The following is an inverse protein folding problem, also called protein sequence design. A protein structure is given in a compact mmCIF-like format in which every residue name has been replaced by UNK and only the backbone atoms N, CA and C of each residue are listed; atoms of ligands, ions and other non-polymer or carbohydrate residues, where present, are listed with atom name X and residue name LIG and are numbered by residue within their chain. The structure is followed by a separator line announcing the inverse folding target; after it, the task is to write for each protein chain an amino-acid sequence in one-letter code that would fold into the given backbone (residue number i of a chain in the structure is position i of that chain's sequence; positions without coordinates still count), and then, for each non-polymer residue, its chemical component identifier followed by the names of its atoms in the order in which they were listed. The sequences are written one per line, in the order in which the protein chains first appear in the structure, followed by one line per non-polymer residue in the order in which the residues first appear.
data_IF_000553917712
#
_entry.id   IF_000553917712
#
_cell.length_a   1.000
_cell.length_b   1.000
_cell.length_c   1.000
_cell.angle_alpha   90.00
_cell.angle_beta   90.00
_cell.angle_gamma   90.00
#
_symmetry.space_group_name_H-M   'P 1'
#
loop_
_entity.id
_entity.type
_entity.pdbx_description
1 polymer ?
#
# COMPACT_ATOMS: atom_id res chain seq x y z
N UNK A 1 -11.90 -11.09 6.93
CA UNK A 1 -10.27 -11.80 7.00
C UNK A 1 -9.87 -10.90 5.97
N UNK A 2 -8.72 -10.29 6.22
CA UNK A 2 -8.09 -9.74 4.47
C UNK A 2 -6.63 -9.47 5.15
N UNK A 3 -5.43 -9.43 4.57
CA UNK A 3 -4.39 -9.90 3.93
C UNK A 3 -3.84 -8.55 2.91
N UNK A 4 -2.66 -7.39 3.73
CA UNK A 4 -2.40 -6.62 3.11
C UNK A 4 -0.74 -7.29 2.43
N UNK A 5 -0.26 -6.62 1.28
CA UNK A 5 0.67 -7.21 0.57
C UNK A 5 1.21 -5.72 0.09
N UNK A 6 2.72 -5.83 0.83
CA UNK A 6 3.27 -4.50 0.77
C UNK A 6 4.36 -4.71 -0.13
N UNK A 7 5.18 -4.43 -1.06
CA UNK A 7 5.90 -4.16 -1.66
C UNK A 7 7.90 -3.56 -1.31
N UNK A 8 8.58 -4.15 -1.99
CA UNK A 8 10.04 -3.35 -1.84
C UNK A 8 9.78 -1.40 -1.85
N UNK A 9 10.91 -1.01 -1.31
CA UNK A 9 10.64 0.17 -1.44
C UNK A 9 10.78 0.80 -2.44
N UNK A 10 12.28 0.62 -3.18
CA UNK A 10 12.62 0.47 -4.69
C UNK A 10 11.86 -0.30 -5.82
N UNK A 11 11.26 -1.01 -5.75
CA UNK A 11 10.76 -1.48 -6.45
C UNK A 11 9.01 -1.81 -6.64
N UNK A 12 8.93 -1.54 -5.57
CA UNK A 12 7.07 -2.10 -5.37
C UNK A 12 6.94 -3.37 -5.49
N UNK A 13 5.82 -3.60 -5.77
CA UNK A 13 5.50 -5.36 -6.13
C UNK A 13 5.45 -5.50 -7.33
N UNK A 14 5.66 -6.65 -7.34
CA UNK A 14 6.47 -7.50 -8.37
C UNK A 14 5.16 -7.78 -9.20
N UNK A 15 5.29 -8.01 -10.62
CA UNK A 15 4.03 -8.07 -11.68
C UNK A 15 3.13 -9.55 -11.22
N UNK A 16 3.94 -10.30 -10.71
CA UNK A 16 2.49 -11.45 -10.11
C UNK A 16 2.27 -11.33 -8.85
N UNK A 17 2.48 -10.32 -8.11
CA UNK A 17 1.69 -9.73 -7.11
C UNK A 17 0.12 -8.95 -7.82
N UNK A 18 0.64 -7.68 -8.51
CA UNK A 18 -0.20 -7.32 -9.58
C UNK A 18 -1.34 -7.82 -10.18
N UNK A 19 -0.70 -8.71 -10.95
CA UNK A 19 -1.62 -9.26 -12.13
C UNK A 19 -2.31 -10.44 -11.53
N UNK A 20 -2.42 -11.07 -10.14
CA UNK A 20 -3.32 -11.58 -9.56
C UNK A 20 -4.54 -11.31 -9.34
N UNK A 21 -5.04 -10.19 -10.15
CA UNK A 21 -6.88 -9.78 -9.62
C UNK A 21 -6.83 -9.13 -7.92
N UNK A 22 -5.73 -8.99 -7.28
CA UNK A 22 -5.74 -8.11 -6.02
C UNK A 22 -6.72 -6.87 -6.06
N UNK A 23 -7.33 -5.75 -5.29
CA UNK A 23 -7.53 -4.45 -5.27
C UNK A 23 -6.16 -3.77 -5.07
N UNK A 24 -5.92 -2.49 -5.99
CA UNK A 24 -4.32 -1.75 -6.10
C UNK A 24 -5.05 -1.06 -5.18
N UNK A 25 -4.25 -0.45 -3.87
CA UNK A 25 -4.34 0.73 -3.49
C UNK A 25 -2.88 1.23 -3.30
N UNK A 26 -3.39 2.89 -3.99
CA UNK A 26 -2.42 4.00 -4.43
C UNK A 26 -2.43 4.98 -2.84
N UNK A 27 -1.26 4.95 -2.22
CA UNK A 27 -1.43 6.00 -1.42
C UNK A 27 -0.58 7.53 -1.61
N UNK A 28 -1.68 8.44 -1.77
CA UNK A 28 -0.64 9.87 -2.58
C UNK A 28 0.06 10.39 -2.46
N UNK A 29 0.96 10.46 -2.80
CA UNK A 29 2.79 10.99 -2.64
C UNK A 29 2.52 12.63 -3.10
N UNK A 30 3.23 13.65 -1.94
CA UNK A 30 3.05 14.92 -1.61
C UNK A 30 3.68 15.54 -3.45
N UNK A 31 3.50 15.91 -3.94
CA UNK A 31 4.23 16.42 -4.83
C UNK A 31 5.57 15.64 -5.71
N UNK A 32 6.10 16.01 -6.72
CA UNK A 32 7.31 15.18 -7.44
C UNK A 32 8.29 14.70 -7.18
N UNK A 33 8.83 15.27 -5.77
CA UNK A 33 10.37 15.35 -5.27
C UNK A 33 10.25 14.20 -4.37
N UNK A 34 9.13 13.56 -4.07
CA UNK A 34 8.69 12.21 -3.34
C UNK A 34 8.39 11.37 -3.66
N UNK A 35 8.52 10.04 -4.19
CA UNK A 35 8.03 9.00 -4.91
C UNK A 35 7.51 7.86 -4.50
N UNK A 36 8.09 7.69 -3.31
CA UNK A 36 7.59 6.43 -1.89
C UNK A 36 7.81 6.91 -0.58
N UNK A 37 6.86 6.37 0.44
CA UNK A 37 7.37 6.03 1.40
C UNK A 37 8.09 5.14 2.00
N UNK A 38 8.63 4.75 3.41
CA UNK A 38 9.05 3.88 4.00
C UNK A 38 8.39 2.65 4.27
N UNK A 39 8.41 1.53 3.67
CA UNK A 39 7.52 0.47 3.35
C UNK A 39 6.97 0.16 5.01
N UNK A 40 7.51 0.61 6.16
CA UNK A 40 6.97 0.54 7.36
C UNK A 40 5.88 1.30 7.55
N UNK A 41 5.70 2.87 7.24
CA UNK A 41 4.95 3.90 7.03
C UNK A 41 3.92 3.46 6.21
N UNK A 42 3.89 3.34 4.90
CA UNK A 42 3.01 3.01 4.18
C UNK A 42 2.25 1.83 4.72
N UNK A 43 2.95 0.66 5.53
CA UNK A 43 1.86 -0.25 5.76
C UNK A 43 1.25 0.17 7.31
N UNK A 44 1.56 1.00 7.75
CA UNK A 44 1.09 1.87 9.14
C UNK A 44 0.19 2.71 8.50
N UNK A 45 0.06 3.32 7.46
CA UNK A 45 -0.80 4.24 7.14
C UNK A 45 -2.58 3.33 6.96
N UNK A 46 -2.19 1.55 5.48
CA UNK A 46 -2.79 1.05 5.60
C UNK A 46 -3.71 0.20 6.34
N UNK A 47 -2.83 -0.24 7.60
CA UNK A 47 -3.46 -0.89 8.65
C UNK A 47 -4.59 0.35 9.18
N UNK A 48 -4.17 1.59 9.41
CA UNK A 48 -5.21 2.60 9.81
C UNK A 48 -5.94 2.44 9.10
N UNK A 49 -6.23 2.86 8.04
CA UNK A 49 -7.68 2.89 6.89
C UNK A 49 -7.98 1.95 7.14
N UNK A 50 -7.86 0.72 7.08
CA UNK A 50 -8.62 -0.70 6.87
C UNK A 50 -9.53 -0.71 8.23
N UNK A 51 -8.23 -0.53 9.58
CA UNK A 51 -9.43 -0.79 10.72
C UNK A 51 -10.51 0.10 11.22
N UNK A 52 -9.96 1.53 10.67
CA UNK A 52 -11.29 2.64 10.42
C UNK A 52 -12.34 2.01 9.41
N UNK A 53 -12.00 1.36 8.06
CA UNK A 53 -13.14 1.77 7.43
C UNK A 53 -14.32 0.13 7.95
N UNK A 54 -13.43 -0.52 9.02
CA UNK A 54 -14.35 -1.69 9.99
C UNK A 54 -15.40 -1.56 10.44
N UNK A 55 -15.33 -0.09 10.94
CA UNK A 55 -16.14 0.45 12.20
C UNK A 55 -17.68 0.96 11.12
N UNK A 56 -18.03 0.54 10.26
CA UNK A 56 -18.71 0.96 9.76
C UNK A 56 -19.92 -0.38 9.23
#
# INVERSE_FOLDING_TARGET
KSAIIVGEESKGLSADWLNKGFENIIIPMAGRAVDSLNVSVAAAVLLYQCAGSQKN
#
